data_IF_867864541939
#
_entry.id   IF_867864541939
#
_cell.length_a   1.000
_cell.length_b   1.000
_cell.length_c   1.000
_cell.angle_alpha   90.00
_cell.angle_beta   90.00
_cell.angle_gamma   90.00
#
_symmetry.space_group_name_H-M   'P 1'
#
loop_
_entity.id
_entity.type
_entity.pdbx_description
1 polymer ?
#
# COMPACT_ATOMS: atom_id res chain seq x y z
N UNK A 1 -21.05 -6.39 -4.47
CA UNK A 1 -19.65 -5.49 -3.82
C UNK A 1 -18.41 -5.88 -4.04
N UNK A 2 -17.88 -5.54 -4.50
CA UNK A 2 -16.33 -5.91 -5.66
C UNK A 2 -15.14 -6.83 -4.90
N UNK A 3 -15.66 -7.91 -5.35
CA UNK A 3 -14.67 -9.20 -4.55
C UNK A 3 -13.02 -8.61 -4.30
N UNK A 4 -13.01 -8.32 -5.70
CA UNK A 4 -11.24 -7.67 -5.91
C UNK A 4 -11.03 -6.54 -4.67
N UNK A 5 -11.50 -5.61 -4.87
CA UNK A 5 -11.83 -4.32 -3.59
C UNK A 5 -11.54 -5.25 -2.08
N UNK A 6 -12.25 -5.31 -1.95
CA UNK A 6 -12.87 -6.30 -0.51
C UNK A 6 -11.26 -7.20 -0.21
N UNK A 7 -10.91 -8.05 -1.11
CA UNK A 7 -9.38 -9.02 -0.90
C UNK A 7 -8.49 -7.95 -0.79
N UNK A 8 -8.12 -6.88 -1.28
CA UNK A 8 -7.38 -6.00 -1.40
C UNK A 8 -6.79 -5.13 -0.13
N UNK A 9 -8.49 -4.34 0.18
CA UNK A 9 -8.10 -4.08 1.46
C UNK A 9 -8.40 -5.00 2.80
N UNK A 10 -8.91 -6.21 2.66
CA UNK A 10 -7.87 -7.25 3.52
C UNK A 10 -6.38 -7.33 3.62
N UNK A 11 -6.28 -7.56 2.82
CA UNK A 11 -4.29 -7.21 2.43
C UNK A 11 -3.98 -6.59 3.06
N UNK A 12 -4.29 -5.07 2.45
CA UNK A 12 -3.73 -4.03 3.68
C UNK A 12 -3.61 -4.07 4.49
N UNK A 13 -4.82 -4.54 5.44
CA UNK A 13 -5.47 -4.62 6.74
C UNK A 13 -4.45 -5.37 7.47
N UNK A 14 -4.67 -7.03 6.99
CA UNK A 14 -3.53 -7.80 7.69
C UNK A 14 -2.01 -7.65 7.53
N UNK A 15 -1.41 -7.11 6.36
CA UNK A 15 -0.02 -6.61 6.59
C UNK A 15 0.39 -5.64 7.78
N UNK A 16 -0.32 -4.33 7.97
CA UNK A 16 -0.70 -3.56 8.73
C UNK A 16 -1.07 -3.89 10.34
N UNK A 17 -1.67 -5.00 10.39
CA UNK A 17 -1.68 -5.12 11.68
C UNK A 17 -0.33 -5.92 11.61
N UNK A 18 -0.06 -7.16 10.95
CA UNK A 18 1.03 -7.76 11.02
C UNK A 18 2.40 -7.14 11.64
N UNK A 19 2.78 -5.89 11.30
CA UNK A 19 3.83 -4.80 11.74
C UNK A 19 3.58 -4.13 12.55
N UNK A 20 2.51 -4.01 13.02
CA UNK A 20 2.06 -3.00 14.18
C UNK A 20 2.36 -4.60 15.22
N UNK A 21 1.97 -5.88 15.40
CA UNK A 21 2.24 -7.10 16.56
C UNK A 21 3.78 -7.06 16.39
N UNK A 22 4.43 -7.43 15.40
CA UNK A 22 6.08 -7.71 15.02
C UNK A 22 6.74 -6.36 15.99
N UNK A 23 6.48 -5.58 15.74
CA UNK A 23 6.74 -4.26 16.21
C UNK A 23 6.52 -4.27 17.94
N UNK A 24 5.64 -4.49 18.41
CA UNK A 24 4.87 -4.64 19.27
C UNK A 24 5.77 -4.95 20.14
N UNK A 25 6.30 -6.58 19.60
CA UNK A 25 6.90 -7.92 20.22
C UNK A 25 8.43 -7.49 20.04
N UNK A 26 9.29 -6.80 19.04
CA UNK A 26 10.53 -6.58 19.13
C UNK A 26 11.32 -5.81 20.66
N UNK A 27 10.28 -4.32 20.90
CA UNK A 27 10.28 -3.15 21.68
C UNK A 27 11.27 -2.17 21.16
N UNK A 28 12.42 -2.68 22.18
CA UNK A 28 13.85 -1.75 21.91
C UNK A 28 14.62 -2.50 21.17
N UNK A 29 14.09 -3.72 20.73
CA UNK A 29 15.22 -4.46 20.07
C UNK A 29 15.76 -4.67 18.63
N UNK A 30 14.69 -3.54 18.42
CA UNK A 30 14.18 -3.78 16.59
C UNK A 30 15.36 -3.30 15.37
N UNK A 31 16.51 -2.93 16.35
CA UNK A 31 17.95 -2.31 15.72
C UNK A 31 18.64 -3.65 15.32
N UNK A 32 18.15 -4.40 16.24
CA UNK A 32 19.43 -5.62 16.32
C UNK A 32 18.48 -7.05 16.00
N UNK A 33 17.61 -7.04 16.00
CA UNK A 33 16.61 -8.14 15.46
C UNK A 33 16.19 -8.03 13.88
N UNK A 34 17.49 -8.49 13.22
CA UNK A 34 16.88 -8.62 11.64
C UNK A 34 15.78 -9.17 11.11
N UNK A 35 15.45 -10.36 12.06
CA UNK A 35 14.33 -11.40 11.56
C UNK A 35 13.21 -10.50 11.51
N UNK A 36 12.77 -9.91 12.52
CA UNK A 36 11.45 -8.68 13.09
C UNK A 36 11.88 -7.67 11.90
N UNK A 37 12.94 -7.20 11.51
CA UNK A 37 12.82 -5.75 10.61
C UNK A 37 12.84 -6.56 9.31
N UNK A 38 13.17 -7.75 9.01
CA UNK A 38 12.94 -8.54 7.62
C UNK A 38 11.33 -8.47 7.70
N UNK A 39 10.57 -8.90 8.93
CA UNK A 39 9.07 -9.02 8.83
C UNK A 39 8.90 -8.01 8.48
N UNK A 40 8.79 -7.06 9.16
CA UNK A 40 8.17 -5.93 8.81
C UNK A 40 8.47 -5.24 7.87
N UNK A 41 9.67 -4.93 7.02
CA UNK A 41 9.91 -4.42 5.57
C UNK A 41 8.98 -5.47 4.58
N UNK A 42 9.28 -6.69 4.86
CA UNK A 42 8.30 -7.29 3.85
C UNK A 42 6.54 -7.33 3.73
N UNK A 43 6.06 -6.88 4.73
CA UNK A 43 4.75 -6.77 5.11
C UNK A 43 4.28 -5.46 4.84
N UNK A 44 5.13 -4.37 4.68
CA UNK A 44 5.75 -2.72 4.20
C UNK A 44 5.29 -2.77 2.72
N UNK A 45 6.19 -4.31 1.95
CA UNK A 45 6.32 -3.74 0.81
C UNK A 45 4.81 -4.42 0.15
N UNK A 46 4.19 -5.97 0.21
CA UNK A 46 3.10 -6.56 0.53
C UNK A 46 1.73 -5.29 0.80
N UNK A 47 1.99 -4.61 1.43
CA UNK A 47 0.92 -3.36 1.96
C UNK A 47 1.03 -2.29 0.52
N UNK A 48 1.84 -1.66 0.05
CA UNK A 48 2.13 -0.91 -0.84
C UNK A 48 2.05 -2.04 -2.15
N UNK A 49 2.14 -2.99 -2.54
CA UNK A 49 1.57 -3.72 -3.48
C UNK A 49 0.12 -3.86 -3.74
N UNK A 50 -0.46 -4.17 -2.92
CA UNK A 50 -1.88 -4.44 -2.58
C UNK A 50 -2.40 -2.95 -3.18
N UNK A 51 -2.34 -1.93 -2.16
CA UNK A 51 -2.36 -0.42 -2.68
C UNK A 51 -2.35 0.16 -3.92
N UNK A 52 -0.62 -0.68 -4.88
CA UNK A 52 -1.03 -0.29 -6.22
C UNK A 52 -1.86 -1.55 -6.83
N UNK A 53 -1.97 -2.61 -6.96
CA UNK A 53 -2.99 -3.11 -7.65
C UNK A 53 -4.38 -2.54 -7.25
N UNK A 54 -4.77 -1.94 -5.97
CA UNK A 54 -5.93 -1.16 -5.62
C UNK A 54 -6.47 -0.10 -7.18
N UNK A 55 -5.61 0.82 -6.56
CA UNK A 55 -5.14 1.89 -7.74
C UNK A 55 -5.43 1.49 -8.79
N UNK A 56 -4.37 0.40 -9.53
CA UNK A 56 -4.52 -0.21 -10.91
C UNK A 56 -6.09 -0.61 -11.32
N UNK A 57 -6.79 -1.32 -10.68
CA UNK A 57 -8.19 -1.79 -10.42
C UNK A 57 -9.50 -0.57 -10.82
N UNK A 58 -8.90 0.46 -9.84
CA UNK A 58 -10.20 1.77 -9.62
C UNK A 58 -10.18 2.57 -10.78
N UNK A 59 -8.23 2.94 -11.31
CA UNK A 59 -8.33 3.66 -13.05
C UNK A 59 -8.89 2.52 -13.77
N UNK A 60 -8.68 1.70 -14.07
CA UNK A 60 -9.63 0.82 -14.98
C UNK A 60 -10.95 0.50 -15.36
N UNK A 61 -11.49 0.80 -13.66
CA UNK A 61 -13.03 0.42 -13.48
C UNK A 61 -13.55 1.75 -13.92
N UNK A 62 -12.98 3.11 -13.68
CA UNK A 62 -13.37 4.37 -13.94
C UNK A 62 -12.89 4.65 -15.18
N UNK A 63 -12.14 3.88 -16.16
CA UNK A 63 -11.64 4.36 -17.25
C UNK A 63 -10.55 5.97 -17.40
N UNK A 64 -9.78 6.14 -16.40
CA UNK A 64 -9.12 7.36 -15.93
C UNK A 64 -8.03 7.56 -16.84
N UNK A 65 -7.56 6.35 -17.48
CA UNK A 65 -6.32 6.38 -17.90
C UNK A 65 -5.50 5.06 -17.90
N UNK A 66 -4.27 5.18 -18.50
CA UNK A 66 -3.55 3.61 -18.30
C UNK A 66 -2.04 4.01 -17.39
N UNK A 67 -1.92 3.58 -16.39
CA UNK A 67 -0.90 4.48 -15.49
C UNK A 67 0.03 3.46 -16.08
N UNK A 68 1.50 4.19 -16.31
CA UNK A 68 2.78 3.76 -16.98
C UNK A 68 3.56 3.50 -15.73
N UNK A 69 3.18 4.07 -14.29
CA UNK A 69 4.48 3.53 -13.41
C UNK A 69 2.91 3.38 -12.06
N UNK A 70 3.43 2.64 -11.19
CA UNK A 70 3.01 3.00 -9.73
C UNK A 70 2.28 4.31 -9.06
N UNK A 71 3.53 5.49 -9.76
CA UNK A 71 3.16 6.67 -9.11
C UNK A 71 1.99 7.21 -10.03
N UNK A 72 2.21 7.02 -11.01
CA UNK A 72 1.13 7.29 -12.34
C UNK A 72 -0.14 6.77 -11.97
N UNK A 73 -0.38 5.79 -11.17
CA UNK A 73 -1.71 4.90 -10.65
C UNK A 73 -2.23 5.71 -9.63
N UNK A 74 -1.76 6.93 -8.46
CA UNK A 74 -1.80 7.34 -8.09
C UNK A 74 -2.10 8.77 -7.93
N UNK A 75 -1.58 9.01 -9.10
CA UNK A 75 -1.74 10.51 -9.55
C UNK A 75 -3.10 10.91 -10.48
N UNK A 76 -3.36 9.54 -11.19
CA UNK A 76 -4.77 9.51 -11.84
C UNK A 76 -6.09 9.18 -11.04
N UNK A 77 -6.19 8.54 -9.53
CA UNK A 77 -6.63 9.09 -8.73
C UNK A 77 -6.98 10.30 -7.90
N UNK A 78 -5.88 10.74 -7.86
CA UNK A 78 -5.69 12.74 -7.30
C UNK A 78 -6.33 12.98 -8.20
N UNK A 79 -6.05 13.33 -9.56
CA UNK A 79 -6.60 13.68 -10.50
C UNK A 79 -7.86 13.73 -10.65
N UNK A 80 -8.49 12.65 -10.59
CA UNK A 80 -10.38 12.05 -10.21
C UNK A 80 -10.86 12.52 -8.78
N UNK A 81 -9.94 13.18 -8.09
CA UNK A 81 -10.62 13.53 -6.52
C UNK A 81 -11.18 11.92 -5.59
N UNK A 82 -10.30 10.92 -6.24
CA UNK A 82 -10.81 9.77 -5.50
C UNK A 82 -9.96 9.64 -4.58
N UNK A 83 -8.79 10.66 -4.41
CA UNK A 83 -7.61 9.70 -3.35
C UNK A 83 -6.87 11.39 -2.73
N UNK A 84 -6.92 11.56 -1.30
CA UNK A 84 -6.75 13.08 -1.04
C UNK A 84 -5.09 13.07 -1.48
N UNK A 85 -4.47 14.47 -1.43
CA UNK A 85 -3.41 15.12 -2.56
C UNK A 85 -2.33 14.84 -1.41
N UNK A 86 -2.49 14.76 0.15
CA UNK A 86 -1.70 14.10 0.77
C UNK A 86 -0.96 12.58 0.88
N UNK A 87 -2.28 12.04 0.99
CA UNK A 87 -2.31 10.31 0.82
C UNK A 87 -1.35 10.00 -0.49
N UNK A 88 -1.84 10.86 -1.98
CA UNK A 88 -1.13 10.60 -2.81
C UNK A 88 0.14 10.96 -2.75
N UNK A 89 0.56 12.13 -2.10
CA UNK A 89 1.85 12.34 -2.45
C UNK A 89 2.41 11.26 -1.51
N UNK A 90 2.11 11.11 -0.31
CA UNK A 90 2.62 9.86 0.71
C UNK A 90 2.99 8.45 -0.71
N UNK A 91 1.99 8.24 -0.65
CA UNK A 91 1.64 6.60 -1.64
C UNK A 91 2.97 6.86 -2.74
N UNK A 92 2.62 7.70 -3.39
CA UNK A 92 4.18 8.14 -4.36
C UNK A 92 5.64 7.76 -4.02
N UNK A 93 5.92 8.17 -2.55
CA UNK A 93 7.15 7.97 -2.50
C UNK A 93 7.74 6.63 -2.31
N UNK A 94 7.05 6.02 -1.79
CA UNK A 94 7.41 4.33 -1.38
C UNK A 94 7.99 3.64 -2.45
N UNK A 95 7.63 3.89 -3.77
CA UNK A 95 7.99 2.81 -5.19
C UNK A 95 8.61 3.69 -6.00
N UNK A 96 9.87 4.23 -6.03
CA UNK A 96 10.95 4.20 -6.92
C UNK A 96 11.79 3.06 -6.95
#
# INVERSE_FOLDING_TARGET
MNDVVINKIATIERCLQRINVVYAEVADNLSTDFTRQDSIVLNLQRACEASIDLANYVNKQQKLGIPQSSRDAFELLFKAVLLPEEVAVNLKRWWD
#
